data_IF_023697831402
#
_entry.id   IF_023697831402
#
_cell.length_a   1.000
_cell.length_b   1.000
_cell.length_c   1.000
_cell.angle_alpha   90.00
_cell.angle_beta   90.00
_cell.angle_gamma   90.00
#
_symmetry.space_group_name_H-M   'P 1'
#
loop_
_entity.id
_entity.type
_entity.pdbx_description
1 polymer ?
#
# COMPACT_ATOMS: atom_id res chain seq x y z
N UNK A 1 34.12 -65.76 3.70
CA UNK A 1 32.73 -65.99 4.07
C UNK A 1 32.49 -64.77 4.67
N UNK A 2 32.06 -63.79 3.93
CA UNK A 2 32.39 -62.43 4.49
C UNK A 2 30.82 -61.12 4.20
N UNK A 3 29.85 -62.08 3.53
CA UNK A 3 28.90 -61.28 2.93
C UNK A 3 27.60 -61.10 3.50
N UNK A 4 27.31 -61.40 4.94
CA UNK A 4 26.31 -61.17 5.82
C UNK A 4 26.72 -60.12 6.12
N UNK A 5 27.71 -59.58 6.67
CA UNK A 5 28.16 -57.90 7.26
C UNK A 5 28.05 -56.73 6.68
N UNK A 6 27.62 -56.97 5.58
CA UNK A 6 27.56 -55.94 4.38
C UNK A 6 26.35 -55.64 3.86
N UNK A 7 25.39 -56.86 3.87
CA UNK A 7 24.04 -56.26 3.88
C UNK A 7 23.51 -55.27 4.93
N UNK A 8 23.78 -55.70 6.30
CA UNK A 8 23.57 -55.17 7.48
C UNK A 8 23.50 -53.96 8.02
N UNK A 9 25.10 -53.38 7.30
CA UNK A 9 25.30 -52.23 7.24
C UNK A 9 24.49 -51.35 6.23
N UNK A 10 24.19 -51.47 5.18
CA UNK A 10 23.39 -51.11 4.36
C UNK A 10 22.36 -50.49 4.64
N UNK A 11 21.64 -51.72 5.36
CA UNK A 11 20.38 -50.95 5.93
C UNK A 11 20.43 -50.46 7.26
N UNK A 12 21.42 -50.45 8.12
CA UNK A 12 21.47 -49.26 9.05
C UNK A 12 21.53 -48.09 8.49
N UNK A 13 22.04 -47.98 7.15
CA UNK A 13 22.53 -46.51 7.00
C UNK A 13 21.29 -46.06 5.95
N UNK A 14 20.39 -47.00 5.58
CA UNK A 14 19.61 -46.46 5.16
C UNK A 14 18.40 -46.01 5.98
N UNK A 15 18.23 -47.11 6.59
CA UNK A 15 16.45 -46.64 7.94
C UNK A 15 17.22 -45.03 8.66
N UNK A 16 18.45 -44.74 8.74
CA UNK A 16 19.30 -43.30 9.28
C UNK A 16 18.71 -42.59 8.64
N UNK A 17 18.86 -42.41 7.09
CA UNK A 17 18.78 -41.64 6.46
C UNK A 17 17.12 -41.33 6.69
N UNK A 18 16.09 -42.35 6.09
CA UNK A 18 14.77 -41.85 6.23
C UNK A 18 14.64 -41.13 7.40
N UNK A 19 15.03 -41.47 8.72
CA UNK A 19 14.49 -40.92 9.90
C UNK A 19 14.91 -39.29 10.41
N UNK A 20 16.04 -39.26 9.42
CA UNK A 20 16.59 -37.46 9.40
C UNK A 20 16.04 -36.76 8.84
N UNK A 21 15.21 -37.07 7.72
CA UNK A 21 14.64 -36.90 6.49
C UNK A 21 13.26 -36.55 7.30
N UNK A 22 12.75 -37.23 7.90
CA UNK A 22 11.16 -36.67 8.40
C UNK A 22 11.45 -36.14 9.77
N UNK A 23 12.42 -35.66 10.55
CA UNK A 23 12.22 -35.12 11.61
C UNK A 23 12.69 -33.34 11.20
N UNK A 24 12.69 -33.23 9.69
CA UNK A 24 12.41 -32.06 8.92
C UNK A 24 11.43 -30.97 8.61
N UNK A 25 10.94 -31.79 8.89
CA UNK A 25 9.32 -31.54 8.41
C UNK A 25 8.38 -31.22 10.02
N UNK A 26 9.15 -31.57 11.23
CA UNK A 26 8.51 -30.94 12.14
C UNK A 26 8.41 -29.16 12.33
N UNK A 27 6.92 -28.92 12.02
CA UNK A 27 6.91 -27.57 11.63
C UNK A 27 6.51 -26.75 13.06
N UNK A 28 7.44 -25.85 13.16
CA UNK A 28 7.69 -25.15 14.24
C UNK A 28 6.36 -24.41 15.01
N UNK A 29 5.76 -25.23 15.63
CA UNK A 29 4.35 -25.00 15.95
C UNK A 29 3.95 -23.55 16.45
N UNK A 30 5.45 -23.32 17.58
CA UNK A 30 5.82 -21.93 18.08
C UNK A 30 5.91 -20.80 17.40
N UNK A 31 6.37 -21.08 16.20
CA UNK A 31 6.90 -20.40 14.91
C UNK A 31 5.24 -20.04 14.07
N UNK A 32 4.42 -20.98 14.17
CA UNK A 32 3.19 -21.02 13.37
C UNK A 32 2.12 -20.24 14.04
N UNK A 33 2.27 -20.30 15.93
CA UNK A 33 1.59 -19.46 16.40
C UNK A 33 1.98 -18.61 16.82
N UNK A 34 3.17 -18.10 16.59
CA UNK A 34 3.34 -15.90 16.88
C UNK A 34 3.41 -15.83 15.16
N UNK A 35 3.08 -16.44 14.11
CA UNK A 35 3.14 -16.26 12.94
C UNK A 35 1.80 -15.63 12.82
N UNK A 36 0.30 -16.68 13.26
CA UNK A 36 -0.92 -16.49 13.22
C UNK A 36 -1.18 -15.26 14.26
N UNK A 37 -0.68 -15.61 16.06
CA UNK A 37 -1.10 -14.51 16.49
C UNK A 37 -0.38 -12.95 15.94
N UNK A 38 0.46 -12.80 15.41
CA UNK A 38 1.11 -11.34 14.53
C UNK A 38 0.16 -11.54 13.67
N UNK A 39 -0.38 -11.89 12.76
CA UNK A 39 -1.58 -11.98 11.39
C UNK A 39 -2.81 -11.53 12.79
N UNK A 40 -3.43 -12.02 13.42
CA UNK A 40 -4.55 -11.81 14.39
C UNK A 40 -4.68 -10.23 14.56
N UNK A 41 -3.61 -10.05 15.23
CA UNK A 41 -3.33 -8.68 15.50
C UNK A 41 -3.20 -7.76 14.74
N UNK A 42 -2.88 -7.73 13.83
CA UNK A 42 -2.40 -7.25 12.46
C UNK A 42 -3.97 -7.09 11.58
N UNK A 43 -4.90 -7.96 11.63
CA UNK A 43 -5.80 -8.15 11.42
C UNK A 43 -7.56 -7.14 11.76
N UNK A 44 -6.89 -7.25 13.24
CA UNK A 44 -7.85 -6.49 14.19
C UNK A 44 -7.64 -5.00 14.18
N UNK A 45 -5.79 -4.62 14.28
CA UNK A 45 -5.82 -3.29 13.88
C UNK A 45 -5.88 -3.02 12.32
N UNK A 46 -5.57 -3.42 11.32
CA UNK A 46 -6.39 -2.80 9.99
C UNK A 46 -7.95 -2.85 10.00
N UNK A 47 -9.24 -3.72 10.31
CA UNK A 47 -10.12 -3.62 10.92
C UNK A 47 -10.59 -2.23 11.55
N UNK A 48 -10.01 -2.02 12.39
CA UNK A 48 -9.84 -0.85 13.60
C UNK A 48 -9.81 0.30 12.56
N UNK A 49 -8.74 0.32 11.60
CA UNK A 49 -8.27 1.45 10.65
C UNK A 49 -8.74 1.75 9.76
N UNK A 50 -9.39 1.17 9.23
CA UNK A 50 -10.49 1.33 7.92
C UNK A 50 -11.86 1.34 8.36
N UNK A 51 -12.61 1.11 9.69
CA UNK A 51 -13.73 1.38 10.38
C UNK A 51 -13.67 3.26 11.11
N UNK A 52 -12.74 3.14 10.97
CA UNK A 52 -12.17 4.54 12.04
C UNK A 52 -11.86 5.87 11.03
N UNK A 53 -11.86 5.23 9.32
CA UNK A 53 -11.27 6.51 8.51
C UNK A 53 -12.36 6.84 7.81
N UNK A 54 -13.44 7.73 8.03
CA UNK A 54 -14.26 8.35 6.77
C UNK A 54 -13.51 9.36 6.61
N UNK A 55 -13.06 8.64 5.00
CA UNK A 55 -12.49 10.28 4.18
C UNK A 55 -12.99 10.80 3.47
N UNK A 56 -13.12 12.11 3.42
CA UNK A 56 -14.12 13.05 3.86
C UNK A 56 -13.67 13.55 1.80
N UNK A 57 -14.64 13.70 1.12
CA UNK A 57 -15.00 13.69 -0.27
C UNK A 57 -14.25 15.37 -0.71
N UNK A 58 -13.32 15.11 -1.97
CA UNK A 58 -13.19 16.45 -1.93
C UNK A 58 -13.86 17.38 -2.44
N UNK A 59 -13.50 18.39 -2.11
CA UNK A 59 -14.17 19.99 -2.45
C UNK A 59 -14.74 19.96 -3.83
N UNK A 60 -15.97 20.32 -4.13
CA UNK A 60 -16.48 19.96 -5.58
C UNK A 60 -15.82 20.75 -6.72
N UNK A 61 -15.21 22.37 -5.83
CA UNK A 61 -14.88 22.93 -7.10
C UNK A 61 -13.44 22.57 -7.14
N UNK A 62 -12.63 21.62 -6.73
CA UNK A 62 -11.18 21.12 -6.88
C UNK A 62 -11.02 20.80 -8.00
N UNK A 63 -12.22 20.07 -8.81
CA UNK A 63 -12.41 19.05 -9.90
C UNK A 63 -12.92 19.91 -11.26
N UNK A 64 -12.52 21.48 -10.91
CA UNK A 64 -13.73 22.22 -11.84
C UNK A 64 -12.24 22.74 -13.02
N UNK A 65 -12.34 22.70 -14.21
CA UNK A 65 -11.31 23.78 -14.53
C UNK A 65 -11.64 25.29 -14.85
N UNK A 66 -10.88 25.78 -15.87
CA UNK A 66 -10.63 27.61 -15.94
C UNK A 66 -10.94 27.29 -17.29
N UNK A 67 -11.85 28.21 -17.79
CA UNK A 67 -11.44 28.79 -19.11
C UNK A 67 -10.97 30.38 -19.22
N UNK A 68 -10.30 30.16 -19.89
CA UNK A 68 -9.46 31.53 -20.16
C UNK A 68 -10.67 32.62 -20.98
N UNK A 69 -11.35 32.59 -21.69
CA UNK A 69 -12.88 33.26 -21.70
C UNK A 69 -12.25 34.48 -22.96
N UNK A 70 -11.33 33.95 -23.83
CA UNK A 70 -10.64 34.16 -25.10
C UNK A 70 -11.74 34.26 -26.16
N UNK A 71 -11.53 35.05 -27.19
CA UNK A 71 -12.99 35.27 -28.27
C UNK A 71 -12.27 35.26 -29.72
N UNK A 72 -12.95 34.94 -30.71
CA UNK A 72 -12.02 35.05 -32.09
C UNK A 72 -12.90 36.39 -31.86
N UNK A 73 -11.73 37.26 -32.50
CA UNK A 73 -11.32 38.51 -32.81
C UNK A 73 -11.01 39.69 -31.87
N UNK A 74 -10.80 38.71 -30.43
CA UNK A 74 -10.18 39.57 -29.19
C UNK A 74 -8.84 40.24 -30.11
N UNK A 75 -8.30 41.23 -29.60
CA UNK A 75 -7.50 41.80 -29.97
C UNK A 75 -6.43 41.32 -29.12
N UNK A 76 -4.83 40.97 -29.16
CA UNK A 76 -3.85 40.20 -28.45
C UNK A 76 -3.98 40.69 -27.18
N UNK A 77 -3.63 41.90 -26.92
CA UNK A 77 -3.63 42.13 -25.49
C UNK A 77 -4.71 41.85 -24.58
N UNK A 78 -5.74 42.00 -25.37
CA UNK A 78 -6.81 41.79 -24.85
C UNK A 78 -7.13 40.09 -24.26
N UNK A 79 -6.86 39.01 -25.22
CA UNK A 79 -6.42 37.70 -25.03
C UNK A 79 -5.61 37.39 -23.85
N UNK A 80 -4.66 38.41 -23.77
CA UNK A 80 -3.64 38.13 -22.51
C UNK A 80 -3.76 38.52 -21.61
N UNK A 81 -4.71 39.57 -21.22
CA UNK A 81 -5.35 40.15 -20.18
C UNK A 81 -6.54 39.12 -19.56
N UNK A 82 -7.18 38.23 -20.75
CA UNK A 82 -8.14 37.38 -20.36
C UNK A 82 -7.55 36.04 -19.67
N UNK A 83 -6.72 35.81 -20.35
CA UNK A 83 -6.09 34.05 -20.02
C UNK A 83 -5.31 34.73 -18.85
N UNK A 84 -4.13 35.68 -18.62
CA UNK A 84 -3.87 35.78 -16.78
C UNK A 84 -5.22 36.29 -16.27
N UNK A 85 -6.03 36.70 -15.76
CA UNK A 85 -7.19 36.73 -15.37
C UNK A 85 -7.78 35.25 -14.65
N UNK A 86 -7.60 34.10 -15.77
CA UNK A 86 -8.24 32.86 -16.29
C UNK A 86 -7.34 32.13 -14.88
N UNK A 87 -5.73 32.35 -15.16
CA UNK A 87 -4.76 31.82 -14.75
C UNK A 87 -4.51 31.99 -13.20
N UNK A 88 -5.08 33.33 -12.83
CA UNK A 88 -5.18 33.52 -11.37
C UNK A 88 -6.28 32.93 -10.58
N UNK A 89 -7.20 32.92 -11.71
CA UNK A 89 -8.63 32.03 -10.78
C UNK A 89 -7.81 30.64 -10.85
N UNK A 90 -7.03 29.80 -11.59
CA UNK A 90 -6.76 28.75 -11.71
C UNK A 90 -5.88 28.40 -10.75
N UNK A 91 -4.95 28.83 -10.51
CA UNK A 91 -3.94 28.89 -9.52
C UNK A 91 -4.37 29.19 -8.10
N UNK A 92 -5.49 30.09 -7.80
CA UNK A 92 -5.84 30.28 -6.48
C UNK A 92 -6.68 29.38 -6.27
N UNK A 93 -7.67 28.27 -7.12
CA UNK A 93 -8.47 27.12 -6.76
C UNK A 93 -7.10 26.10 -5.88
N UNK A 94 -6.00 26.15 -7.37
CA UNK A 94 -5.06 24.87 -6.82
C UNK A 94 -4.39 25.16 -5.65
N UNK A 95 -4.27 26.99 -5.08
CA UNK A 95 -3.67 26.68 -3.62
C UNK A 95 -4.49 26.53 -2.39
N UNK A 96 -5.73 26.77 -2.42
CA UNK A 96 -7.48 26.11 -1.74
C UNK A 96 -6.86 24.84 -1.24
N UNK A 97 -7.53 24.33 -2.97
CA UNK A 97 -7.30 22.86 -2.95
C UNK A 97 -6.21 21.65 -2.45
N UNK A 98 -4.58 22.32 -2.53
CA UNK A 98 -3.83 21.67 -1.84
C UNK A 98 -3.80 22.32 -0.44
N UNK A 99 -4.32 23.43 0.25
CA UNK A 99 -4.17 23.51 1.35
C UNK A 99 -5.37 22.78 2.10
N UNK A 100 -5.86 22.10 1.73
CA UNK A 100 -7.62 21.11 1.89
C UNK A 100 -7.00 19.97 2.11
N UNK A 101 -5.56 19.37 1.28
CA UNK A 101 -5.33 17.89 1.50
C UNK A 101 -4.15 17.94 2.51
N UNK A 102 -3.80 18.91 2.32
CA UNK A 102 -2.47 19.49 3.49
C UNK A 102 -3.09 19.38 4.62
N UNK A 103 -4.11 19.60 4.83
CA UNK A 103 -4.53 19.92 6.32
C UNK A 103 -5.38 18.38 7.06
N UNK A 104 -6.26 17.74 5.69
CA UNK A 104 -6.74 16.32 5.82
C UNK A 104 -5.13 15.76 6.11
N UNK A 105 -4.03 15.50 5.36
CA UNK A 105 -3.06 14.40 5.50
C UNK A 105 -2.36 15.36 7.22
N UNK A 106 -2.81 16.14 7.50
CA UNK A 106 -1.98 16.35 9.11
C UNK A 106 -2.73 15.55 10.08
N UNK A 107 -3.84 15.86 9.83
CA UNK A 107 -5.13 15.12 10.64
C UNK A 107 -5.06 13.60 10.90
N UNK A 108 -4.78 12.97 9.60
CA UNK A 108 -3.74 11.76 9.53
C UNK A 108 -2.84 11.08 10.28
N UNK A 109 -1.56 11.88 10.54
CA UNK A 109 -0.49 11.62 11.35
C UNK A 109 -0.43 12.20 12.49
N UNK A 110 -1.40 12.86 13.17
CA UNK A 110 -1.63 12.66 14.68
C UNK A 110 -2.41 11.34 15.17
#
# INVERSE_FOLDING_TARGET
MNWTRSGLLLRLTGALSIALCLSGCASNRALLGNAMAGKAGATIAAEAIEEGREVPDIPADCRRTEAGGVSLGDRLDVALVKTDRALGRANARVLRCAAWHDDYRKGRKG
#
